data_IF_805278430327
#
_entry.id   IF_805278430327
#
_cell.length_a   1.000
_cell.length_b   1.000
_cell.length_c   1.000
_cell.angle_alpha   90.00
_cell.angle_beta   90.00
_cell.angle_gamma   90.00
#
_symmetry.space_group_name_H-M   'P 1'
#
loop_
_entity.id
_entity.type
_entity.pdbx_description
1 polymer ?
#
# COMPACT_ATOMS: atom_id res chain seq x y z
N UNK A 1 -20.32 7.51 10.14
CA UNK A 1 -19.34 8.27 11.29
C UNK A 1 -18.24 8.25 10.88
N UNK A 2 -17.42 9.55 10.59
CA UNK A 2 -15.67 9.80 9.82
C UNK A 2 -14.77 10.31 10.94
N UNK A 3 -15.16 10.09 12.13
CA UNK A 3 -14.16 10.58 12.65
C UNK A 3 -13.08 10.12 13.57
N UNK A 4 -12.25 9.44 12.67
CA UNK A 4 -11.15 8.59 12.76
C UNK A 4 -10.08 9.29 11.78
N UNK A 5 -8.96 9.79 12.24
CA UNK A 5 -7.84 10.29 11.51
C UNK A 5 -6.55 8.91 10.57
N UNK A 6 -6.57 8.72 9.84
CA UNK A 6 -5.66 8.39 9.16
C UNK A 6 -4.86 7.85 9.77
N UNK A 7 -4.08 6.14 10.23
CA UNK A 7 -3.37 6.23 11.13
C UNK A 7 -2.36 5.91 10.78
N UNK A 8 -1.69 6.36 9.08
CA UNK A 8 -0.20 6.93 8.39
C UNK A 8 -0.29 8.07 8.49
N UNK A 9 -1.19 9.10 8.30
CA UNK A 9 -1.01 10.20 8.19
C UNK A 9 -0.83 10.89 9.62
N UNK A 10 -1.39 10.20 10.61
CA UNK A 10 -1.02 10.47 11.90
C UNK A 10 0.47 10.21 12.44
N UNK A 11 1.46 9.30 12.03
CA UNK A 11 2.47 8.61 11.95
C UNK A 11 3.38 9.20 10.81
N UNK A 12 2.92 9.81 10.40
CA UNK A 12 4.60 10.37 9.22
C UNK A 12 5.10 11.76 9.58
N UNK A 13 6.26 11.59 9.80
CA UNK A 13 7.22 11.91 10.58
C UNK A 13 7.46 11.72 12.24
N UNK A 14 7.12 10.91 12.59
CA UNK A 14 7.27 10.52 13.66
C UNK A 14 8.19 9.09 13.56
N UNK A 15 7.50 7.85 12.97
CA UNK A 15 7.78 6.48 12.86
C UNK A 15 7.45 6.29 11.22
N UNK A 16 7.11 7.05 10.31
CA UNK A 16 6.90 6.79 8.75
C UNK A 16 7.18 7.93 7.83
N UNK A 17 8.40 7.34 7.29
CA UNK A 17 8.56 8.57 6.12
C UNK A 17 7.44 8.55 5.04
N UNK A 18 7.82 9.34 4.08
CA UNK A 18 7.22 9.91 2.90
C UNK A 18 7.50 9.06 1.57
N UNK A 19 6.48 8.99 1.25
CA UNK A 19 6.57 8.00 -0.49
C UNK A 19 7.19 8.50 -1.12
N UNK A 20 6.86 9.96 -1.61
CA UNK A 20 7.36 11.24 -2.33
C UNK A 20 8.48 11.38 -2.23
N UNK A 21 9.90 11.41 -2.26
CA UNK A 21 11.17 12.05 -1.44
C UNK A 21 11.23 13.06 -2.20
N UNK A 22 11.10 14.17 -2.86
CA UNK A 22 12.12 15.16 -3.65
C UNK A 22 11.00 16.65 -3.22
N UNK A 23 12.02 17.65 -3.23
CA UNK A 23 11.39 19.15 -2.95
C UNK A 23 11.76 19.77 -4.50
N UNK A 24 10.49 21.14 -4.80
CA UNK A 24 10.46 21.63 -5.79
C UNK A 24 9.70 23.01 -5.21
N UNK A 25 10.05 24.08 -5.80
CA UNK A 25 9.60 25.37 -5.50
C UNK A 25 8.55 25.98 -6.32
N UNK A 26 8.80 26.41 -7.21
CA UNK A 26 7.54 27.11 -7.54
C UNK A 26 6.90 25.64 -8.93
N UNK A 27 7.65 25.04 -8.99
CA UNK A 27 7.40 23.99 -10.24
C UNK A 27 6.70 22.81 -9.38
N UNK A 28 6.22 22.59 -8.04
CA UNK A 28 5.60 21.81 -7.32
C UNK A 28 4.30 20.93 -8.08
N UNK A 29 3.74 22.14 -8.48
CA UNK A 29 1.81 21.79 -9.22
C UNK A 29 2.25 20.67 -10.23
N UNK A 30 3.46 21.06 -10.72
CA UNK A 30 3.71 20.09 -12.51
C UNK A 30 3.92 19.05 -11.76
N UNK A 31 5.43 19.16 -11.32
CA UNK A 31 5.69 17.78 -10.69
C UNK A 31 4.55 16.72 -9.95
N UNK A 32 3.54 17.32 -8.83
CA UNK A 32 2.76 16.57 -8.34
C UNK A 32 1.70 15.80 -9.11
N UNK A 33 1.50 16.61 -10.52
CA UNK A 33 0.23 15.95 -11.33
C UNK A 33 1.24 15.00 -12.31
N UNK A 34 2.65 15.03 -12.19
CA UNK A 34 3.42 13.86 -13.13
C UNK A 34 3.37 12.80 -12.18
N UNK A 35 3.72 12.79 -10.64
CA UNK A 35 3.57 11.93 -10.20
C UNK A 35 2.06 10.89 -9.41
N UNK A 36 1.21 11.57 -10.07
CA UNK A 36 -0.05 11.17 -9.71
C UNK A 36 -0.52 10.54 -11.17
N UNK A 37 -0.06 11.10 -12.38
CA UNK A 37 -0.40 10.16 -13.74
C UNK A 37 0.80 9.12 -13.69
N UNK A 38 1.78 9.27 -12.76
CA UNK A 38 2.66 7.82 -12.68
C UNK A 38 2.25 6.63 -11.73
N UNK A 39 1.32 6.91 -10.82
CA UNK A 39 0.65 6.32 -9.41
C UNK A 39 -0.57 5.50 -10.25
N UNK A 40 -0.93 6.22 -10.79
CA UNK A 40 -2.43 5.99 -11.86
C UNK A 40 -1.78 5.17 -13.07
N UNK A 41 -0.87 5.14 -13.61
CA UNK A 41 -0.26 3.96 -14.75
C UNK A 41 0.24 2.99 -14.62
N UNK A 42 0.99 2.97 -12.77
CA UNK A 42 1.74 1.86 -12.37
C UNK A 42 0.34 1.11 -11.85
N UNK A 43 -0.75 1.50 -11.25
CA UNK A 43 -1.47 0.69 -10.64
C UNK A 43 -2.27 0.09 -11.99
N UNK A 44 -2.54 0.80 -13.05
CA UNK A 44 -3.47 -0.23 -13.84
C UNK A 44 -3.13 -1.24 -14.74
N UNK A 45 -0.86 -0.62 -15.22
CA UNK A 45 -0.32 -1.68 -15.70
C UNK A 45 0.04 -3.00 -15.03
N UNK A 46 0.38 -2.84 -13.71
CA UNK A 46 0.80 -4.01 -12.69
C UNK A 46 -0.24 -4.27 -12.05
N UNK A 47 -1.94 -4.30 -12.25
CA UNK A 47 -2.41 -5.03 -11.58
C UNK A 47 -2.22 -6.30 -11.16
N UNK A 48 -1.69 -6.94 -11.85
CA UNK A 48 -1.24 -8.25 -11.64
C UNK A 48 -0.52 -8.84 -10.80
N UNK A 49 0.31 -7.96 -10.95
CA UNK A 49 1.89 -7.96 -10.07
C UNK A 49 1.53 -7.75 -8.62
N UNK A 50 0.11 -7.36 -7.81
CA UNK A 50 -0.40 -6.63 -6.42
C UNK A 50 1.21 -5.75 -5.94
N UNK A 51 1.09 -4.50 -6.29
CA UNK A 51 1.81 -3.96 -6.03
C UNK A 51 1.46 -2.95 -4.72
N UNK A 52 2.19 -3.06 -3.49
CA UNK A 52 1.83 -2.60 -2.40
C UNK A 52 2.04 -0.95 -2.46
N UNK A 53 3.71 -0.48 -2.46
CA UNK A 53 3.90 0.54 -2.13
C UNK A 53 4.69 1.12 -3.41
N UNK A 54 4.82 2.24 -4.03
CA UNK A 54 5.25 3.27 -5.03
C UNK A 54 6.02 4.23 -4.27
N UNK A 55 7.44 4.22 -4.53
CA UNK A 55 8.30 5.09 -3.83
C UNK A 55 8.73 6.29 -5.43
N UNK A 56 8.66 7.74 -4.94
CA UNK A 56 9.02 8.37 -6.24
C UNK A 56 10.22 9.21 -5.56
N UNK A 57 11.39 9.43 -5.88
CA UNK A 57 12.22 10.04 -5.51
C UNK A 57 12.93 10.86 -7.10
N UNK A 58 12.61 12.38 -6.75
CA UNK A 58 13.18 13.07 -8.19
C UNK A 58 14.80 13.78 -7.71
N UNK A 59 15.72 13.66 -8.55
CA UNK A 59 17.03 14.28 -8.66
C UNK A 59 17.18 14.94 -10.21
N UNK A 60 16.53 16.27 -9.87
CA UNK A 60 16.59 17.43 -10.70
C UNK A 60 16.26 16.99 -12.17
N UNK A 61 16.87 16.03 -13.34
CA UNK A 61 16.57 15.55 -14.25
C UNK A 61 15.89 14.19 -14.33
N UNK A 62 16.03 13.58 -13.36
CA UNK A 62 16.19 12.20 -13.20
C UNK A 62 15.17 11.67 -12.07
N UNK A 63 13.91 10.61 -12.52
CA UNK A 63 13.18 10.26 -11.50
C UNK A 63 13.28 8.57 -11.32
N UNK A 64 13.68 8.37 -9.92
CA UNK A 64 13.71 6.86 -9.68
C UNK A 64 12.29 6.53 -9.01
N UNK A 65 12.31 5.46 -9.69
CA UNK A 65 11.02 4.85 -8.78
C UNK A 65 11.36 3.48 -8.78
N UNK A 66 10.48 3.26 -7.34
CA UNK A 66 11.12 2.30 -6.50
C UNK A 66 9.51 1.61 -6.15
N UNK A 67 9.67 -0.14 -6.58
CA UNK A 67 7.81 -0.83 -6.83
C UNK A 67 8.50 -1.60 -6.11
N UNK A 68 7.52 -1.68 -4.83
CA UNK A 68 7.11 -2.80 -3.72
C UNK A 68 6.24 -3.91 -4.34
N UNK A 69 6.63 -4.92 -4.74
CA UNK A 69 5.58 -5.93 -5.19
C UNK A 69 5.73 -7.37 -4.77
N UNK A 70 5.19 -7.84 -4.42
CA UNK A 70 4.96 -9.31 -3.81
C UNK A 70 5.29 -10.13 -4.64
N UNK A 71 5.38 -10.25 -5.93
CA UNK A 71 5.42 -10.76 -7.60
C UNK A 71 6.27 -10.07 -8.47
N UNK A 72 7.55 -9.75 -8.06
CA UNK A 72 9.23 -9.25 -8.73
C UNK A 72 9.06 -10.13 -10.06
N UNK A 73 8.88 -10.99 -10.08
CA UNK A 73 9.08 -11.82 -11.84
C UNK A 73 7.52 -11.51 -12.53
N UNK A 74 6.59 -11.16 -11.91
CA UNK A 74 5.63 -10.59 -12.92
C UNK A 74 5.63 -8.55 -13.45
N UNK A 75 6.41 -8.21 -12.91
CA UNK A 75 7.00 -7.34 -12.95
C UNK A 75 7.98 -7.24 -13.98
N UNK A 76 8.86 -8.00 -13.95
CA UNK A 76 10.14 -8.34 -14.42
C UNK A 76 9.74 -8.76 -16.03
N UNK A 77 8.53 -9.18 -15.65
CA UNK A 77 8.78 -10.71 -17.38
C UNK A 77 9.94 -11.19 -17.83
N UNK A 78 9.56 -12.19 -19.06
CA UNK A 78 10.19 -13.07 -19.51
C UNK A 78 11.51 -11.81 -19.90
N UNK A 79 12.78 -12.31 -19.53
CA UNK A 79 14.10 -11.37 -19.92
C UNK A 79 14.06 -10.13 -19.84
N UNK A 80 13.29 -9.54 -18.76
CA UNK A 80 13.00 -7.97 -18.79
C UNK A 80 12.25 -7.13 -19.40
N UNK A 81 11.77 -7.95 -20.55
CA UNK A 81 10.73 -7.14 -21.56
C UNK A 81 9.79 -6.41 -20.88
N UNK A 82 8.94 -6.13 -19.82
CA UNK A 82 7.61 -5.69 -19.56
C UNK A 82 8.72 -4.84 -18.95
N UNK A 83 9.28 -4.70 -17.63
CA UNK A 83 10.27 -3.60 -17.73
C UNK A 83 10.61 -2.58 -18.10
N UNK A 84 11.23 -3.20 -19.23
CA UNK A 84 12.14 -2.31 -20.29
C UNK A 84 10.60 -1.03 -21.17
N UNK A 85 9.38 -2.11 -21.26
CA UNK A 85 8.30 -1.49 -21.60
C UNK A 85 7.93 -0.54 -20.88
N UNK A 86 7.48 -1.17 -19.87
CA UNK A 86 7.22 -0.10 -18.66
C UNK A 86 8.02 1.50 -18.75
N UNK A 87 9.36 1.21 -18.60
CA UNK A 87 10.52 2.15 -18.60
C UNK A 87 10.26 3.22 -20.19
N UNK A 88 9.83 2.40 -20.89
CA UNK A 88 9.61 3.35 -22.41
C UNK A 88 8.56 4.16 -21.96
N UNK A 89 7.62 3.54 -21.74
CA UNK A 89 5.97 4.32 -21.72
C UNK A 89 6.18 5.38 -20.22
N UNK A 90 6.78 5.23 -19.10
CA UNK A 90 7.12 6.02 -18.36
C UNK A 90 8.50 7.41 -18.42
N UNK A 91 8.91 7.33 -19.52
CA UNK A 91 9.89 8.30 -20.16
C UNK A 91 9.20 9.08 -20.92
N UNK A 92 7.78 8.34 -21.26
CA UNK A 92 6.95 8.79 -22.77
C UNK A 92 6.34 10.18 -21.91
N UNK A 93 5.89 9.55 -20.71
CA UNK A 93 4.87 10.05 -19.76
C UNK A 93 5.93 11.25 -19.04
N UNK A 94 7.06 11.25 -18.44
CA UNK A 94 7.61 12.00 -17.83
C UNK A 94 8.49 13.19 -18.70
N UNK A 95 8.63 12.69 -19.88
CA UNK A 95 10.04 13.34 -20.60
C UNK A 95 11.01 13.08 -20.23
N UNK A 96 11.32 12.62 -19.21
CA UNK A 96 12.76 12.32 -17.90
C UNK A 96 13.27 11.13 -18.31
N UNK A 97 14.40 11.23 -17.19
CA UNK A 97 15.23 10.05 -17.32
C UNK A 97 14.76 8.94 -15.81
N UNK A 98 13.91 7.92 -16.60
CA UNK A 98 13.09 6.81 -15.64
C UNK A 98 14.43 5.58 -14.85
N UNK A 99 14.36 5.58 -14.07
CA UNK A 99 15.20 4.27 -13.25
C UNK A 99 13.89 3.72 -12.61
N UNK A 100 13.55 2.40 -12.80
CA UNK A 100 12.86 1.64 -11.96
C UNK A 100 14.12 1.07 -11.19
N UNK A 101 13.16 0.58 -9.95
CA UNK A 101 13.82 -0.01 -8.81
C UNK A 101 12.69 -1.08 -8.30
N UNK A 102 12.95 -2.48 -8.09
CA UNK A 102 11.92 -3.58 -7.95
C UNK A 102 12.30 -4.00 -6.73
N UNK A 103 11.48 -3.58 -5.23
CA UNK A 103 11.86 -4.27 -4.18
C UNK A 103 10.60 -5.64 -4.39
N UNK A 104 11.22 -6.63 -3.91
CA UNK A 104 10.21 -7.94 -3.54
C UNK A 104 9.57 -7.59 -1.80
N UNK A 105 8.65 -7.51 -1.33
CA UNK A 105 7.46 -7.96 0.01
C UNK A 105 7.84 -9.48 0.41
N UNK A 106 8.93 -9.51 0.90
CA UNK A 106 8.93 -10.90 1.59
C UNK A 106 7.71 -11.89 2.75
N UNK A 107 6.73 -10.89 3.12
CA UNK A 107 5.89 -11.30 3.76
C UNK A 107 4.69 -10.72 3.28
N UNK A 108 3.92 -11.04 2.49
CA UNK A 108 2.82 -10.20 1.70
C UNK A 108 1.46 -10.56 2.73
N UNK A 109 1.28 -11.39 3.39
CA UNK A 109 0.60 -11.09 4.57
C UNK A 109 0.25 -10.26 5.49
N UNK A 110 1.33 -9.46 5.77
CA UNK A 110 1.68 -8.87 6.88
C UNK A 110 1.30 -6.78 6.03
N UNK A 111 1.39 -7.19 4.96
CA UNK A 111 1.21 -5.45 4.60
C UNK A 111 -0.65 -5.19 3.81
N UNK A 112 -0.94 -4.54 4.71
CA UNK A 112 -2.25 -4.20 4.82
C UNK A 112 -2.77 -3.98 3.38
N UNK A 113 -2.26 -3.46 2.41
CA UNK A 113 -2.56 -3.36 1.03
C UNK A 113 -3.04 -4.57 0.32
N UNK A 114 -2.21 -5.53 0.28
CA UNK A 114 -1.86 -6.66 -0.30
C UNK A 114 -3.09 -7.38 0.15
N UNK A 115 -2.86 -7.25 1.59
CA UNK A 115 -3.92 -8.30 2.83
C UNK A 115 -5.36 -7.22 1.88
N UNK A 116 -6.20 -6.41 1.51
CA UNK A 116 -6.60 -5.40 1.88
C UNK A 116 -7.76 -5.95 -0.01
N UNK A 117 -6.91 -5.81 -0.69
CA UNK A 117 -6.63 -6.44 -2.56
C UNK A 117 -7.27 -7.74 -2.45
N UNK A 118 -6.70 -8.63 -1.58
CA UNK A 118 -6.63 -10.34 -1.39
C UNK A 118 -8.47 -10.26 -0.87
N UNK A 119 -8.87 -9.94 0.22
CA UNK A 119 -10.21 -9.55 0.54
C UNK A 119 -10.80 -9.36 -0.24
N UNK A 120 -10.85 -8.47 -1.14
CA UNK A 120 -11.51 -7.88 -2.16
C UNK A 120 -11.76 -8.82 -3.53
N UNK A 121 -10.84 -8.93 -3.90
CA UNK A 121 -10.71 -9.79 -5.01
C UNK A 121 -11.29 -11.01 -4.43
N UNK A 122 -11.69 -11.58 -3.52
CA UNK A 122 -12.12 -12.95 -2.67
C UNK A 122 -13.76 -12.31 -2.96
N UNK A 123 -14.18 -11.36 -2.72
CA UNK A 123 -15.46 -10.69 -2.52
C UNK A 123 -16.12 -10.57 -3.97
N UNK A 124 -15.51 -10.04 -4.82
CA UNK A 124 -16.12 -10.09 -6.13
C UNK A 124 -15.99 -11.40 -6.75
N UNK A 125 -15.04 -12.53 -6.57
CA UNK A 125 -15.53 -14.07 -6.68
C UNK A 125 -16.50 -14.58 -5.79
N UNK A 126 -17.28 -13.63 -5.16
CA UNK A 126 -18.80 -14.28 -4.17
C UNK A 126 -18.28 -15.00 -3.10
N UNK A 127 -17.11 -15.32 -2.78
CA UNK A 127 -16.57 -15.74 -1.39
C UNK A 127 -17.64 -15.24 -0.37
N UNK A 128 -17.94 -15.71 0.82
CA UNK A 128 -18.41 -15.52 2.04
C UNK A 128 -17.66 -14.29 2.82
N UNK A 129 -18.55 -13.10 3.04
CA UNK A 129 -17.12 -12.18 3.67
C UNK A 129 -16.57 -12.54 4.86
N UNK A 130 -17.57 -13.15 5.65
CA UNK A 130 -17.08 -13.77 6.85
C UNK A 130 -15.84 -14.42 6.85
N UNK A 131 -16.33 -15.30 6.01
CA UNK A 131 -14.68 -16.77 5.91
C UNK A 131 -13.38 -15.85 5.10
N UNK A 132 -13.79 -14.58 4.10
CA UNK A 132 -13.49 -14.23 3.55
C UNK A 132 -12.09 -13.14 4.36
N UNK A 133 -12.67 -12.36 5.28
CA UNK A 133 -12.20 -12.01 6.84
C UNK A 133 -11.40 -13.03 7.89
N UNK A 134 -11.81 -13.60 8.12
CA UNK A 134 -11.52 -14.67 9.29
C UNK A 134 -9.94 -15.59 8.61
N UNK A 135 -9.80 -16.12 7.13
CA UNK A 135 -9.16 -16.59 6.70
C UNK A 135 -7.79 -15.24 6.61
N UNK A 136 -8.03 -14.30 6.16
CA UNK A 136 -7.13 -13.55 5.57
C UNK A 136 -6.50 -13.06 7.05
N UNK A 137 -7.40 -12.94 8.24
CA UNK A 137 -6.61 -12.77 9.71
C UNK A 137 -6.06 -13.62 9.98
N UNK A 138 -6.53 -15.05 9.99
CA UNK A 138 -5.81 -16.14 10.29
C UNK A 138 -4.33 -16.12 9.56
N UNK A 139 -4.17 -15.97 8.39
CA UNK A 139 -2.78 -15.97 7.36
C UNK A 139 -1.95 -14.92 7.84
N UNK A 140 -2.22 -13.28 8.15
CA UNK A 140 -1.54 -12.06 8.63
C UNK A 140 -1.15 -12.61 10.02
N UNK A 141 -2.02 -13.11 11.03
CA UNK A 141 -1.15 -13.15 12.39
C UNK A 141 -0.46 -14.79 12.12
N UNK A 142 -0.69 -15.59 11.53
CA UNK A 142 0.85 -17.06 11.34
C UNK A 142 1.83 -16.30 10.53
N UNK A 143 1.80 -15.18 9.80
CA UNK A 143 2.60 -14.49 9.28
C UNK A 143 3.42 -13.46 10.03
N UNK A 144 3.28 -13.31 11.10
CA UNK A 144 3.69 -12.40 12.10
C UNK A 144 3.16 -11.32 12.49
N UNK A 145 1.91 -10.85 12.23
CA UNK A 145 1.05 -9.83 12.77
C UNK A 145 1.09 -9.80 14.25
N UNK A 146 1.41 -8.76 14.79
CA UNK A 146 1.03 -8.92 16.47
C UNK A 146 -0.34 -8.56 16.51
N UNK A 147 -1.35 -8.00 15.68
CA UNK A 147 -2.64 -7.49 15.73
C UNK A 147 -3.12 -7.44 14.34
N UNK A 148 -4.36 -7.39 13.97
CA UNK A 148 -5.32 -7.72 12.95
C UNK A 148 -6.42 -7.01 13.32
N UNK A 149 -6.75 -6.08 12.24
CA UNK A 149 -8.30 -5.60 11.76
C UNK A 149 -8.69 -5.15 10.90
N UNK A 150 -10.21 -6.31 10.96
CA UNK A 150 -10.40 -5.79 9.13
C UNK A 150 -11.49 -5.22 9.32
N UNK A 151 -12.35 -4.60 8.14
CA UNK A 151 -13.80 -4.18 8.33
C UNK A 151 -14.30 -4.04 6.88
N UNK A 152 -15.23 -4.54 6.75
CA UNK A 152 -15.62 -4.68 5.11
C UNK A 152 -17.42 -3.51 5.28
N UNK A 153 -17.67 -3.16 4.09
CA UNK A 153 -18.44 -1.90 4.62
C UNK A 153 -19.64 -2.03 3.21
N UNK A 154 -20.85 -2.00 3.06
CA UNK A 154 -21.35 -2.48 1.75
C UNK A 154 -22.72 -2.59 1.97
N UNK A 155 -23.47 -3.33 0.62
CA UNK A 155 -24.11 -4.73 0.56
C UNK A 155 -23.36 -5.92 0.93
N UNK A 156 -23.71 -6.35 1.85
CA UNK A 156 -22.68 -7.66 2.44
C UNK A 156 -23.67 -8.46 2.31
N UNK A 157 -23.27 -9.33 0.99
CA UNK A 157 -24.01 -10.50 0.74
C UNK A 157 -25.49 -10.11 -0.01
N UNK A 158 -25.39 -9.17 -0.97
CA UNK A 158 -26.30 -8.65 -1.91
C UNK A 158 -27.89 -8.21 -1.18
N UNK A 159 -27.54 -8.13 0.11
CA UNK A 159 -28.36 -7.48 1.04
C UNK A 159 -28.94 -6.04 0.59
N UNK A 160 -30.08 -4.98 0.80
CA UNK A 160 -30.88 -4.05 0.31
C UNK A 160 -29.59 -2.95 1.32
N UNK A 161 -29.57 -3.17 2.52
CA UNK A 161 -29.53 -2.39 3.43
C UNK A 161 -27.70 -2.16 3.48
N UNK A 162 -26.69 -1.23 3.68
CA UNK A 162 -25.43 -1.20 3.44
C UNK A 162 -25.37 -1.38 5.26
N UNK A 163 -24.18 -2.45 5.30
CA UNK A 163 -23.58 -2.66 6.40
C UNK A 163 -22.34 -2.44 6.79
N UNK A 164 -21.76 -2.64 8.27
CA UNK A 164 -20.15 -2.74 7.75
C UNK A 164 -19.92 -3.84 9.37
N UNK A 165 -19.36 -4.40 9.04
CA UNK A 165 -19.15 -5.60 9.82
C UNK A 165 -17.38 -5.75 9.81
N UNK A 166 -16.69 -5.57 11.15
CA UNK A 166 -15.53 -5.38 11.91
C UNK A 166 -14.77 -6.96 11.99
N UNK A 167 -13.66 -8.02 12.07
CA UNK A 167 -13.35 -8.57 12.83
C UNK A 167 -12.08 -8.36 13.09
N UNK A 168 -11.56 -8.09 14.12
CA UNK A 168 -10.25 -8.28 15.03
C UNK A 168 -9.50 -9.49 15.26
N UNK A 169 -8.34 -9.60 15.85
CA UNK A 169 -7.42 -10.26 16.57
C UNK A 169 -6.16 -9.93 16.99
N UNK A 170 -5.87 -9.81 18.37
CA UNK A 170 -4.76 -9.88 18.56
C UNK A 170 -4.98 -8.10 18.94
N UNK A 171 -3.97 -7.39 19.26
CA UNK A 171 -3.74 -5.95 19.69
C UNK A 171 -3.64 -4.45 18.35
N UNK A 172 -4.57 -3.90 18.68
CA UNK A 172 -4.26 -2.61 17.49
C UNK A 172 -4.79 -1.01 18.09
N UNK A 173 -3.42 -0.57 18.59
CA UNK A 173 -3.42 0.53 19.66
C UNK A 173 -3.13 1.67 18.66
N UNK A 174 -4.78 2.37 17.72
CA UNK A 174 -4.90 3.12 16.93
C UNK A 174 -4.11 4.75 17.63
N UNK A 175 -4.18 5.04 18.99
CA UNK A 175 -4.03 6.10 19.49
C UNK A 175 -2.27 5.82 19.41
N UNK A 176 -1.37 5.17 19.82
CA UNK A 176 0.13 4.78 20.19
C UNK A 176 0.82 5.40 18.72
N UNK A 177 1.24 6.49 19.25
CA UNK A 177 2.31 7.43 17.79
C UNK A 177 3.30 5.88 17.46
N UNK A 178 4.05 5.51 18.57
CA UNK A 178 4.77 4.47 18.46
C UNK A 178 4.66 3.25 17.48
N UNK A 179 3.31 2.60 17.27
CA UNK A 179 2.90 1.47 17.03
C UNK A 179 2.97 2.16 15.38
N UNK A 180 3.77 0.67 14.81
CA UNK A 180 3.65 0.58 13.29
C UNK A 180 2.42 -0.21 13.01
N UNK A 181 1.51 0.61 12.32
CA UNK A 181 0.46 0.23 12.21
C UNK A 181 0.29 0.72 10.64
N UNK A 182 0.43 -0.43 10.17
CA UNK A 182 -0.36 -0.67 8.69
C UNK A 182 -1.77 -0.07 8.18
N UNK A 183 -1.88 0.34 7.37
CA UNK A 183 -3.40 0.84 7.16
C UNK A 183 -3.76 0.85 5.16
N UNK A 184 -4.64 0.29 5.22
CA UNK A 184 -5.20 0.39 3.67
C UNK A 184 -6.53 -0.03 3.40
N UNK A 185 -7.06 1.27 2.16
CA UNK A 185 -8.34 0.83 1.39
C UNK A 185 -8.05 -0.05 0.34
N UNK A 186 -9.50 -0.65 0.17
CA UNK A 186 -9.25 -1.43 -1.14
C UNK A 186 -10.89 -1.52 -1.87
N UNK A 187 -11.74 -1.19 -2.64
CA UNK A 187 -12.66 -1.28 -2.95
C UNK A 187 -12.88 -2.50 -4.19
N UNK A 188 -14.17 -3.33 -3.59
CA UNK A 188 -14.28 -4.56 -4.04
C UNK A 188 -15.56 -4.15 -5.07
N UNK A 189 -15.23 -4.40 -6.59
CA UNK A 189 -16.74 -4.10 -7.68
C UNK A 189 -17.73 -5.43 -7.76
N UNK A 190 -18.58 -5.24 -6.90
CA UNK A 190 -19.41 -6.52 -7.20
C UNK A 190 -20.66 -6.38 -7.89
N UNK A 191 -21.24 -7.35 -8.34
CA UNK A 191 -22.91 -6.95 -9.33
C UNK A 191 -24.08 -6.22 -8.53
N UNK A 192 -23.58 -5.93 -7.12
CA UNK A 192 -24.78 -5.14 -6.27
C UNK A 192 -24.66 -3.39 -5.86
N UNK A 193 -23.15 -3.41 -6.37
CA UNK A 193 -22.51 -2.06 -6.35
C UNK A 193 -20.82 -1.91 -5.29
N UNK A 194 -20.15 -1.18 -4.88
CA UNK A 194 -18.82 -1.70 -4.33
C UNK A 194 -19.30 -2.01 -2.69
N UNK A 195 -18.12 -2.69 -2.69
CA UNK A 195 -17.98 -2.55 -1.07
C UNK A 195 -16.51 -2.10 -0.44
N UNK A 196 -16.74 -1.35 0.34
CA UNK A 196 -15.17 -0.93 0.78
C UNK A 196 -14.27 -1.96 2.03
N UNK A 197 -13.45 -2.31 2.03
CA UNK A 197 -12.75 -3.16 2.31
C UNK A 197 -11.44 -2.23 3.30
N UNK A 198 -11.56 -2.23 4.52
CA UNK A 198 -10.65 -1.56 4.78
C UNK A 198 -9.78 -2.13 6.41
N UNK A 199 -8.31 -2.27 5.75
CA UNK A 199 -7.64 -3.39 6.94
C UNK A 199 -6.70 -2.35 8.11
N UNK A 200 -6.38 -3.11 8.81
CA UNK A 200 -5.11 -2.11 9.62
C UNK A 200 -4.33 -3.53 10.76
N UNK A 201 -2.99 -3.27 9.87
CA UNK A 201 -2.48 -4.00 10.68
C UNK A 201 -1.15 -3.65 11.35
N UNK A 202 -0.89 -4.21 12.66
CA UNK A 202 0.29 -4.04 13.70
C UNK A 202 1.38 -5.01 13.85
N UNK A 203 2.29 -4.42 13.24
CA UNK A 203 3.57 -5.01 12.84
C UNK A 203 4.39 -4.87 14.47
N UNK A 204 4.22 -3.75 15.71
CA UNK A 204 4.81 -3.93 16.61
C UNK A 204 5.69 -2.19 17.12
N UNK A 205 5.84 -1.83 18.04
CA UNK A 205 6.48 -0.71 18.78
C UNK A 205 7.67 -0.57 17.67
N UNK A 206 8.23 0.79 16.95
CA UNK A 206 9.06 1.28 16.57
C UNK A 206 9.56 1.77 17.88
N UNK A 207 10.98 1.72 18.29
CA UNK A 207 11.48 2.46 19.48
C UNK A 207 12.71 3.38 18.74
N UNK A 208 12.74 4.99 19.10
CA UNK A 208 13.42 5.53 18.99
C UNK A 208 14.64 5.54 19.13
N UNK A 209 15.41 4.55 18.31
CA UNK A 209 16.95 4.33 18.29
C UNK A 209 17.58 5.90 18.09
N UNK A 210 18.30 6.57 19.23
CA UNK A 210 18.98 6.95 18.91
C UNK A 210 20.14 7.57 17.94
N UNK A 211 20.22 7.64 16.82
CA UNK A 211 21.14 7.74 15.95
C UNK A 211 22.36 8.29 16.18
N UNK A 212 23.35 7.23 16.66
CA UNK A 212 24.73 7.66 17.04
C UNK A 212 25.13 8.52 15.60
N UNK A 213 24.81 10.15 15.86
CA UNK A 213 26.03 10.59 14.76
C UNK A 213 27.19 10.02 15.54
N UNK A 214 27.69 9.44 13.98
CA UNK A 214 29.31 9.03 13.91
C UNK A 214 29.70 11.00 14.05
N UNK A 215 30.39 11.00 15.00
CA UNK A 215 31.09 12.52 14.91
C UNK A 215 32.38 12.10 14.20
N UNK A 216 32.34 12.23 13.36
CA UNK A 216 33.88 12.39 11.75
C UNK A 216 34.45 13.20 12.74
N UNK A 217 35.63 12.70 13.32
CA UNK A 217 36.45 12.95 13.80
C UNK A 217 37.63 14.04 13.06
N UNK A 218 38.40 15.12 13.12
CA UNK A 218 38.96 16.13 12.28
C UNK A 218 40.29 14.81 11.27
#
# INVERSE_FOLDING_TARGET
MGQKVHPIGLRVGVIRDWESKWFAGKDYADLLHEDLKIREYIAKRLNDASVSKVEIERAANRVNITIHTAKPGMVIGKGGTEVEALRKALNALTSKRVHINIVEIKRADVDAKLVAENIARQLENRVSFRRAQKQTIQRAMRAGAKGIKTMVSGRLGGADIARSESYSEGTVPLHTLRADIDYAHAEADTTYGKLGVKVWIYRGEVLPTKKKTEEGGN
#
